data_IF_143683059304
#
_entry.id   IF_143683059304
#
_cell.length_a   1.000
_cell.length_b   1.000
_cell.length_c   1.000
_cell.angle_alpha   90.00
_cell.angle_beta   90.00
_cell.angle_gamma   90.00
#
_symmetry.space_group_name_H-M   'P 1'
#
loop_
_entity.id
_entity.type
_entity.pdbx_description
1 polymer ?
#
# COMPACT_ATOMS: atom_id res chain seq x y z
N UNK A 1 -17.14 -2.01 11.27
CA UNK A 1 -16.74 -0.32 11.35
C UNK A 1 -16.27 0.32 9.87
N UNK A 2 -17.00 0.78 9.77
CA UNK A 2 -16.50 1.71 8.56
C UNK A 2 -15.03 2.64 7.95
N UNK A 3 -14.73 2.26 7.47
CA UNK A 3 -13.13 3.25 7.73
C UNK A 3 -12.97 3.59 5.80
N UNK A 4 -12.55 5.17 5.66
CA UNK A 4 -12.79 5.57 4.68
C UNK A 4 -10.86 5.87 3.95
N UNK A 5 -10.97 5.38 3.03
CA UNK A 5 -9.58 5.53 1.90
C UNK A 5 -9.49 6.31 0.92
N UNK A 6 -9.07 7.41 0.91
CA UNK A 6 -9.84 8.40 -0.32
C UNK A 6 -10.91 8.97 -0.61
N UNK A 7 -11.82 8.39 -1.60
CA UNK A 7 -12.79 8.99 -1.53
C UNK A 7 -13.97 7.08 -1.81
N UNK A 8 -13.27 5.92 -1.10
CA UNK A 8 -13.48 4.61 -0.92
C UNK A 8 -13.75 4.20 0.39
N UNK A 9 -14.87 3.45 0.91
CA UNK A 9 -15.16 3.13 1.69
C UNK A 9 -15.24 1.65 2.25
N UNK A 10 -14.89 0.86 3.14
CA UNK A 10 -14.32 -0.09 3.09
C UNK A 10 -14.50 -0.40 4.88
N UNK A 11 -15.75 -1.66 4.86
CA UNK A 11 -16.26 -1.88 6.38
C UNK A 11 -15.11 -2.98 6.82
N UNK A 12 -14.21 -2.52 7.63
CA UNK A 12 -13.29 -3.09 8.37
C UNK A 12 -13.24 -4.68 8.41
N UNK A 13 -14.50 -5.68 8.75
CA UNK A 13 -15.11 -6.57 8.87
C UNK A 13 -14.69 -7.50 7.75
N UNK A 14 -14.85 -6.86 6.48
CA UNK A 14 -14.22 -7.51 5.09
C UNK A 14 -13.04 -7.33 5.20
N UNK A 15 -12.46 -6.30 5.72
CA UNK A 15 -10.75 -6.46 5.28
C UNK A 15 -10.10 -7.47 5.72
N UNK A 16 -9.53 -8.12 4.76
CA UNK A 16 -8.84 -9.43 5.01
C UNK A 16 -7.39 -9.16 5.31
N UNK A 17 -6.93 -7.82 4.49
CA UNK A 17 -5.21 -7.27 4.52
C UNK A 17 -5.61 -6.14 4.75
N UNK A 18 -4.47 -5.09 5.03
CA UNK A 18 -4.74 -3.66 4.69
C UNK A 18 -3.17 -3.21 5.17
N UNK A 19 -2.53 -3.15 3.71
CA UNK A 19 -0.39 -2.57 4.08
C UNK A 19 -0.20 -1.89 3.59
N UNK A 20 0.57 -0.97 3.80
CA UNK A 20 1.83 -0.35 3.10
C UNK A 20 2.92 -0.90 2.29
N UNK A 21 2.71 -0.33 0.70
CA UNK A 21 4.01 -1.72 0.21
C UNK A 21 4.61 -0.26 -0.70
N UNK A 22 5.84 -0.97 -1.44
CA UNK A 22 6.39 -0.08 -2.25
C UNK A 22 5.94 -0.65 -3.33
N UNK A 23 6.05 -0.19 -4.56
CA UNK A 23 6.13 -0.50 -5.91
C UNK A 23 7.53 -0.59 -6.84
N UNK A 24 8.02 -1.96 -6.97
CA UNK A 24 9.13 -1.66 -7.88
C UNK A 24 8.95 -2.57 -9.17
N UNK A 25 10.08 -2.32 -10.10
CA UNK A 25 10.16 -2.48 -11.41
C UNK A 25 11.01 -4.20 -11.06
N UNK A 26 10.73 -5.00 -11.43
CA UNK A 26 11.87 -6.51 -11.05
C UNK A 26 12.66 -6.64 -13.07
N UNK A 27 12.52 -5.40 -13.65
CA UNK A 27 13.78 -5.79 -14.74
C UNK A 27 13.53 -6.61 -15.93
N UNK A 28 12.17 -7.35 -16.08
CA UNK A 28 11.56 -8.29 -16.49
C UNK A 28 10.48 -7.66 -17.33
N UNK A 29 10.30 -7.43 -18.26
CA UNK A 29 9.53 -7.37 -19.14
C UNK A 29 7.63 -5.91 -18.56
N UNK A 30 8.62 -5.08 -17.87
CA UNK A 30 7.85 -4.03 -16.97
C UNK A 30 7.47 -4.49 -16.11
N UNK A 31 7.29 -5.88 -15.47
CA UNK A 31 6.47 -6.05 -14.38
C UNK A 31 7.26 -5.43 -13.05
N UNK A 32 6.12 -5.21 -12.57
CA UNK A 32 5.96 -4.36 -11.27
C UNK A 32 5.74 -5.45 -10.13
N UNK A 33 6.48 -5.41 -8.96
CA UNK A 33 6.15 -6.30 -7.77
C UNK A 33 6.08 -5.60 -6.07
N UNK A 34 5.50 -5.52 -5.28
CA UNK A 34 5.17 -5.32 -4.18
C UNK A 34 6.26 -5.84 -3.25
N UNK A 35 6.45 -4.60 -2.62
CA UNK A 35 7.86 -4.83 -1.54
C UNK A 35 7.59 -4.06 -0.30
N UNK A 36 7.98 -5.06 0.96
CA UNK A 36 8.01 -4.17 2.22
C UNK A 36 8.82 -3.01 2.44
N UNK A 37 8.35 -1.88 2.70
CA UNK A 37 9.23 -0.52 2.96
C UNK A 37 10.22 -0.55 3.61
N UNK A 38 10.57 -1.69 5.20
CA UNK A 38 11.45 -2.14 4.77
C UNK A 38 12.62 -3.00 4.42
N UNK A 39 12.05 -3.44 3.46
CA UNK A 39 13.18 -4.28 2.62
C UNK A 39 13.84 -3.50 1.85
N UNK A 40 13.15 -2.37 1.44
CA UNK A 40 13.29 -1.43 0.30
C UNK A 40 14.24 -0.80 1.18
N UNK A 41 14.26 -0.23 2.12
CA UNK A 41 14.79 1.05 2.87
C UNK A 41 16.48 -0.17 3.47
N UNK A 42 16.29 -1.49 3.57
CA UNK A 42 17.50 -2.76 3.80
C UNK A 42 18.20 -3.18 2.58
N UNK A 43 17.60 -3.55 1.65
CA UNK A 43 18.34 -4.68 0.69
C UNK A 43 18.70 -4.02 -0.60
N UNK A 44 17.40 -3.10 -0.93
CA UNK A 44 17.20 -2.50 -2.17
C UNK A 44 17.72 -1.03 -2.36
N UNK A 45 18.28 -0.31 -1.41
CA UNK A 45 19.37 0.83 -1.80
C UNK A 45 19.83 0.85 -3.36
N UNK A 46 19.54 1.39 -4.61
CA UNK A 46 20.68 1.57 -5.24
C UNK A 46 20.31 -0.36 -6.56
N UNK A 47 19.03 -1.06 -6.01
CA UNK A 47 19.14 -2.14 -6.63
C UNK A 47 17.93 -2.23 -7.57
N UNK A 48 16.76 -1.60 -7.35
CA UNK A 48 15.47 -1.60 -7.73
C UNK A 48 15.10 -0.51 -8.11
N UNK A 49 14.45 -0.33 -9.07
CA UNK A 49 13.46 0.62 -9.79
C UNK A 49 12.02 1.37 -8.74
N UNK A 50 12.03 1.90 -7.88
CA UNK A 50 10.75 2.49 -6.92
C UNK A 50 9.94 3.04 -8.31
N UNK A 51 8.91 2.39 -8.55
CA UNK A 51 8.44 3.32 -9.74
C UNK A 51 6.66 4.01 -8.64
N UNK A 52 6.73 3.59 -7.42
CA UNK A 52 5.76 4.38 -6.34
C UNK A 52 6.17 3.63 -5.20
N UNK A 53 4.70 4.39 -4.47
CA UNK A 53 4.06 3.38 -3.21
C UNK A 53 2.48 3.36 -2.89
N UNK A 54 2.30 2.21 -2.21
CA UNK A 54 1.13 2.11 -2.15
C UNK A 54 0.83 1.68 -1.12
N UNK A 55 -1.12 1.89 -0.81
CA UNK A 55 -1.81 0.83 0.25
C UNK A 55 -2.62 0.23 -0.86
N UNK A 56 -2.55 -1.42 0.14
CA UNK A 56 -3.40 -2.51 -0.48
C UNK A 56 -4.26 -3.05 0.73
N UNK A 57 -5.56 -3.12 -0.01
CA UNK A 57 -6.53 -3.23 0.81
C UNK A 57 -7.09 -4.50 0.12
N UNK A 58 -7.42 -6.16 1.26
CA UNK A 58 -7.93 -6.73 0.50
C UNK A 58 -9.10 -6.89 1.55
N UNK A 59 -10.30 -7.26 0.48
CA UNK A 59 -11.80 -7.75 0.66
C UNK A 59 -11.77 -9.46 0.10
N UNK A 60 -11.10 -10.13 0.89
CA UNK A 60 -11.22 -11.55 0.70
C UNK A 60 -10.17 -11.99 -0.28
N UNK A 61 -10.87 -12.94 -1.20
CA UNK A 61 -9.78 -13.92 -1.78
C UNK A 61 -9.57 -13.02 -2.99
N UNK A 62 -10.33 -12.86 -4.15
CA UNK A 62 -10.48 -12.16 -5.13
C UNK A 62 -10.72 -10.67 -5.65
N UNK A 63 -10.95 -10.00 -4.42
CA UNK A 63 -11.12 -8.56 -4.04
C UNK A 63 -10.12 -7.56 -4.00
N UNK A 64 -9.20 -7.03 -5.05
CA UNK A 64 -8.45 -6.26 -4.17
C UNK A 64 -8.26 -4.86 -4.70
N UNK A 65 -8.15 -4.01 -3.68
CA UNK A 65 -7.85 -2.21 -4.37
C UNK A 65 -6.49 -1.94 -3.97
N UNK A 66 -5.79 -0.77 -4.64
CA UNK A 66 -4.84 -0.47 -4.39
C UNK A 66 -5.09 1.38 -4.56
N UNK A 67 -4.33 1.96 -3.85
CA UNK A 67 -4.12 3.10 -4.02
C UNK A 67 -3.06 3.70 -3.28
N UNK A 68 -1.92 4.19 -5.21
CA UNK A 68 -1.03 4.59 -5.43
C UNK A 68 -0.69 5.79 -5.07
N UNK A 69 0.94 5.98 -4.51
CA UNK A 69 1.10 7.54 -4.61
C UNK A 69 2.66 7.54 -4.67
N UNK A 70 2.71 8.65 -5.20
CA UNK A 70 3.97 9.05 -5.97
C UNK A 70 5.38 9.04 -5.36
N UNK A 71 5.06 9.67 -4.00
CA UNK A 71 5.84 9.76 -2.72
C UNK A 71 5.39 8.65 -1.27
N UNK A 72 6.48 8.02 -0.72
CA UNK A 72 6.36 7.51 1.00
C UNK A 72 5.71 8.34 1.73
N UNK A 73 6.07 9.66 1.85
CA UNK A 73 4.98 10.60 2.57
C UNK A 73 3.67 10.71 2.44
N UNK A 74 3.41 10.94 1.05
CA UNK A 74 1.81 11.28 0.89
C UNK A 74 1.34 9.56 1.18
N UNK A 75 1.97 8.56 0.83
CA UNK A 75 1.48 7.70 1.63
C UNK A 75 1.18 7.12 3.08
N UNK A 76 2.29 7.72 4.02
CA UNK A 76 2.28 7.61 4.95
C UNK A 76 1.28 8.87 5.64
N UNK A 77 0.94 10.10 4.70
CA UNK A 77 -0.51 10.77 5.87
C UNK A 77 -1.64 10.09 5.47
N UNK A 78 -1.62 9.32 4.26
CA UNK A 78 -2.88 8.27 4.30
C UNK A 78 -2.80 7.40 5.31
N UNK A 79 -1.76 6.58 5.34
CA UNK A 79 -1.91 5.46 6.53
C UNK A 79 -2.11 6.37 7.91
N UNK A 80 -1.64 7.50 8.11
CA UNK A 80 -1.86 8.21 9.37
C UNK A 80 -3.86 8.40 9.57
N UNK A 81 -4.08 8.69 8.76
CA UNK A 81 -5.73 8.86 8.71
C UNK A 81 -6.16 7.71 8.73
N UNK A 82 -5.83 6.94 8.69
CA UNK A 82 -7.00 5.20 8.36
C UNK A 82 -6.42 5.23 9.64
N UNK A 83 -5.25 5.05 10.61
CA UNK A 83 -5.03 4.56 12.30
C UNK A 83 -5.66 5.38 12.32
N UNK A 84 -5.82 7.00 12.55
CA UNK A 84 -6.56 7.83 13.22
C UNK A 84 -8.31 7.07 13.19
N UNK A 85 -8.69 6.82 12.31
CA UNK A 85 -10.43 6.02 11.69
C UNK A 85 -9.68 4.72 12.92
N UNK A 86 -9.01 4.12 12.84
CA UNK A 86 -9.35 2.49 13.36
C UNK A 86 -9.17 2.66 14.76
N UNK A 87 -8.02 3.36 15.11
CA UNK A 87 -7.57 3.66 17.11
C UNK A 87 -8.77 4.40 17.52
N UNK A 88 -10.26 4.37 17.12
CA UNK A 88 -11.55 5.47 17.81
C UNK A 88 -12.66 4.09 18.63
#
# INVERSE_FOLDING_TARGET
>A
MIITIQEKQFDTAKITQLYPAAVVKTGFEDETTQVSLEWLDVEAKDKVEVVGFGIFVHLGEEDKHTFMFDTKKEMDEEIGRIASQLNR
#
